data_IF_546035951121
#
_entry.id   IF_546035951121
#
_cell.length_a   1.000
_cell.length_b   1.000
_cell.length_c   1.000
_cell.angle_alpha   90.00
_cell.angle_beta   90.00
_cell.angle_gamma   90.00
#
_symmetry.space_group_name_H-M   'P 1'
#
loop_
_entity.id
_entity.type
_entity.pdbx_description
1 polymer ?
#
# COMPACT_ATOMS: atom_id res chain seq x y z
N UNK A 1 42.56 44.39 -14.78
CA UNK A 1 43.60 43.71 -16.41
C UNK A 1 44.27 42.37 -16.08
N UNK A 2 43.72 42.02 -17.24
CA UNK A 2 44.28 41.22 -18.31
C UNK A 2 42.85 39.77 -18.50
N UNK A 3 42.41 39.68 -19.93
CA UNK A 3 41.80 39.38 -21.15
C UNK A 3 42.44 38.05 -21.05
N UNK A 4 42.00 36.83 -21.24
CA UNK A 4 42.75 35.34 -21.78
C UNK A 4 41.57 35.42 -23.12
N UNK A 5 41.98 35.31 -24.11
CA UNK A 5 41.37 35.06 -25.29
C UNK A 5 41.33 33.31 -25.51
N UNK A 6 39.92 32.53 -25.89
CA UNK A 6 40.33 31.24 -25.90
C UNK A 6 39.55 31.05 -27.65
N UNK A 7 40.81 31.02 -28.17
CA UNK A 7 40.40 30.19 -30.05
C UNK A 7 39.66 28.69 -29.69
N UNK A 8 38.67 28.90 -30.65
CA UNK A 8 38.03 27.56 -31.21
C UNK A 8 38.99 26.29 -31.96
N UNK A 9 39.00 25.47 -31.88
CA UNK A 9 39.67 24.40 -33.01
C UNK A 9 38.50 23.77 -33.65
N UNK A 10 38.84 24.08 -34.96
CA UNK A 10 37.97 23.33 -35.81
C UNK A 10 38.32 21.98 -35.97
N UNK A 11 37.25 20.97 -36.12
CA UNK A 11 37.66 19.71 -36.36
C UNK A 11 36.67 19.30 -37.80
N UNK A 12 37.96 18.76 -38.69
CA UNK A 12 37.33 18.37 -40.31
C UNK A 12 36.81 17.35 -39.99
N UNK A 13 36.12 16.56 -40.21
CA UNK A 13 35.12 15.42 -40.45
C UNK A 13 35.10 14.84 -41.50
N UNK A 14 35.92 14.06 -42.03
CA UNK A 14 36.10 13.10 -43.19
C UNK A 14 34.63 12.44 -43.53
N UNK A 15 34.56 12.62 -44.69
CA UNK A 15 33.40 11.72 -45.21
C UNK A 15 34.01 10.52 -45.73
N UNK A 16 33.47 9.33 -45.44
CA UNK A 16 33.59 8.10 -46.36
C UNK A 16 32.08 7.69 -46.46
N UNK A 17 31.94 7.19 -48.35
CA UNK A 17 30.71 7.35 -48.44
C UNK A 17 30.79 5.38 -48.53
N UNK A 18 29.94 5.18 -48.05
CA UNK A 18 29.57 4.05 -48.51
C UNK A 18 28.39 3.28 -49.12
N UNK A 19 28.30 3.03 -50.09
CA UNK A 19 27.13 2.08 -51.22
C UNK A 19 26.68 1.09 -50.63
N UNK A 20 25.36 1.29 -50.44
CA UNK A 20 24.46 0.12 -49.55
C UNK A 20 23.89 -0.24 -50.33
N UNK A 21 23.65 -1.31 -51.12
CA UNK A 21 23.16 -2.31 -52.09
C UNK A 21 22.12 -2.84 -51.83
N UNK A 22 20.94 -2.71 -52.05
CA UNK A 22 19.11 -3.24 -51.64
C UNK A 22 19.14 -4.28 -52.24
N UNK A 23 19.41 -4.94 -51.71
CA UNK A 23 18.72 -6.68 -51.77
C UNK A 23 17.26 -7.01 -51.16
N UNK A 24 16.21 -6.65 -51.98
CA UNK A 24 15.22 -7.69 -51.38
C UNK A 24 14.52 -8.78 -51.12
N UNK A 25 14.12 -9.34 -50.19
CA UNK A 25 13.60 -10.30 -50.54
C UNK A 25 14.09 -10.99 -48.81
N UNK A 26 13.73 -10.74 -47.56
CA UNK A 26 13.98 -11.96 -46.70
C UNK A 26 12.85 -11.73 -45.76
N UNK A 27 11.74 -12.64 -45.78
CA UNK A 27 10.60 -12.82 -45.04
C UNK A 27 10.99 -12.84 -42.99
N UNK A 28 10.81 -11.97 -42.60
CA UNK A 28 10.93 -11.69 -41.47
C UNK A 28 9.66 -12.68 -40.75
N UNK A 29 10.16 -13.91 -40.68
CA UNK A 29 9.33 -14.70 -39.62
C UNK A 29 10.08 -14.40 -38.17
N UNK A 30 9.39 -13.55 -37.08
CA UNK A 30 9.17 -13.14 -36.02
C UNK A 30 9.75 -14.32 -34.91
N UNK A 31 11.29 -14.41 -34.74
CA UNK A 31 11.63 -15.38 -33.81
C UNK A 31 11.22 -14.41 -32.58
N UNK A 32 10.09 -15.07 -31.46
CA UNK A 32 9.54 -15.33 -30.42
C UNK A 32 11.45 -15.35 -29.49
N UNK A 33 12.03 -13.84 -28.99
CA UNK A 33 12.92 -14.31 -28.55
C UNK A 33 12.03 -15.00 -27.08
N UNK A 34 12.72 -16.60 -26.72
CA UNK A 34 12.31 -16.99 -25.58
C UNK A 34 13.47 -16.63 -24.80
N UNK A 35 13.28 -14.88 -24.13
CA UNK A 35 14.29 -14.94 -23.03
C UNK A 35 13.58 -15.64 -21.75
N UNK A 36 14.46 -16.43 -21.34
CA UNK A 36 14.40 -17.47 -19.90
C UNK A 36 13.92 -16.74 -19.01
N UNK A 37 12.97 -16.49 -18.19
CA UNK A 37 12.10 -15.67 -17.49
C UNK A 37 13.63 -16.03 -15.85
N UNK A 38 14.01 -14.94 -15.53
CA UNK A 38 14.26 -14.77 -14.56
C UNK A 38 14.15 -15.56 -13.38
N UNK A 39 14.68 -16.58 -12.42
CA UNK A 39 14.29 -17.14 -11.74
C UNK A 39 15.17 -16.70 -10.35
N UNK A 40 14.05 -16.43 -9.52
CA UNK A 40 13.93 -15.69 -8.11
C UNK A 40 14.27 -16.55 -7.01
N UNK A 41 15.36 -17.08 -6.23
CA UNK A 41 15.30 -17.87 -5.05
C UNK A 41 14.99 -17.57 -3.59
N UNK A 42 14.51 -18.27 -3.06
CA UNK A 42 13.94 -17.87 -1.71
C UNK A 42 14.24 -19.43 -1.19
N UNK A 43 14.33 -19.08 0.74
CA UNK A 43 14.74 -20.31 1.35
C UNK A 43 13.69 -21.16 1.19
N UNK A 44 12.39 -21.11 0.72
CA UNK A 44 11.34 -22.27 0.29
C UNK A 44 10.61 -22.60 -0.62
N UNK A 45 11.01 -21.57 -1.78
CA UNK A 45 10.58 -21.98 -3.06
C UNK A 45 11.31 -21.07 -4.26
N UNK A 46 11.74 -21.39 -5.25
CA UNK A 46 11.79 -20.77 -6.58
C UNK A 46 10.53 -20.21 -7.23
N UNK A 47 10.65 -18.85 -7.86
CA UNK A 47 9.23 -18.37 -8.83
C UNK A 47 10.26 -16.97 -9.55
N UNK A 48 8.96 -16.68 -10.18
CA UNK A 48 9.39 -16.18 -11.48
C UNK A 48 8.38 -15.06 -11.45
N UNK A 49 8.92 -13.81 -11.76
CA UNK A 49 8.28 -12.77 -11.70
C UNK A 49 7.85 -12.11 -13.12
N UNK A 50 6.07 -12.14 -13.70
CA UNK A 50 5.67 -11.62 -14.32
C UNK A 50 5.18 -10.39 -14.59
N UNK A 51 5.45 -9.21 -15.52
CA UNK A 51 4.77 -7.97 -15.93
C UNK A 51 3.49 -8.06 -16.38
N UNK A 52 2.40 -7.69 -15.05
CA UNK A 52 1.50 -7.86 -15.88
C UNK A 52 0.57 -6.10 -16.10
N UNK A 53 0.96 -4.97 -15.77
CA UNK A 53 1.08 -3.65 -16.71
C UNK A 53 1.88 -2.88 -16.07
N UNK A 54 2.52 -1.87 -17.01
CA UNK A 54 3.49 -1.20 -16.95
C UNK A 54 3.35 0.83 -16.69
N UNK A 55 3.72 1.17 -16.75
CA UNK A 55 3.34 2.86 -17.37
C UNK A 55 2.07 3.59 -16.19
N UNK A 56 2.18 3.06 -15.41
CA UNK A 56 1.01 2.90 -14.03
C UNK A 56 1.34 4.39 -13.09
N UNK A 57 0.30 5.16 -12.29
CA UNK A 57 0.43 6.28 -11.96
C UNK A 57 0.63 5.64 -9.91
N UNK A 58 1.68 4.63 -9.78
CA UNK A 58 1.73 4.41 -8.28
C UNK A 58 0.36 3.69 -7.93
N UNK A 59 0.50 2.35 -8.44
CA UNK A 59 -0.57 1.33 -7.82
C UNK A 59 -0.82 1.17 -6.28
N UNK A 60 -1.59 1.82 -5.72
CA UNK A 60 -1.77 1.83 -4.18
C UNK A 60 -2.63 1.16 -3.74
N UNK A 61 -3.68 0.72 -3.98
CA UNK A 61 -4.61 -0.34 -3.09
C UNK A 61 -5.10 -1.03 -4.52
N UNK A 62 -4.96 -2.44 -4.41
CA UNK A 62 -5.32 -3.53 -5.42
C UNK A 62 -6.63 -4.71 -5.05
N UNK A 63 -7.37 -5.35 -5.05
CA UNK A 63 -8.40 -6.12 -4.75
C UNK A 63 -8.32 -7.01 -6.41
N UNK A 64 -9.24 -8.52 -6.00
CA UNK A 64 -9.61 -9.63 -6.96
C UNK A 64 -10.89 -9.47 -7.12
N UNK A 65 -12.06 -9.14 -8.09
CA UNK A 65 -12.98 -9.21 -8.73
C UNK A 65 -13.48 -10.92 -8.70
N UNK A 66 -14.70 -11.27 -8.59
CA UNK A 66 -14.96 -12.67 -8.60
C UNK A 66 -14.36 -13.36 -9.92
N UNK A 67 -14.67 -12.79 -10.65
CA UNK A 67 -14.11 -13.18 -12.35
C UNK A 67 -12.16 -13.62 -12.36
N UNK A 68 -11.88 -13.25 -11.51
CA UNK A 68 -10.48 -13.01 -11.42
C UNK A 68 -9.47 -11.63 -12.23
N UNK A 69 -10.43 -10.65 -12.02
CA UNK A 69 -9.69 -9.63 -12.47
C UNK A 69 -9.39 -8.61 -11.48
N UNK A 70 -8.18 -8.15 -11.74
CA UNK A 70 -7.51 -7.40 -10.60
C UNK A 70 -8.26 -5.55 -10.70
N UNK A 71 -9.05 -5.49 -9.74
CA UNK A 71 -8.85 -3.64 -9.37
C UNK A 71 -8.27 -2.91 -8.91
N UNK A 72 -7.27 -2.13 -9.17
CA UNK A 72 -6.85 -1.29 -8.54
C UNK A 72 -6.69 0.36 -8.58
N UNK A 73 -6.03 1.26 -7.98
CA UNK A 73 -6.16 2.50 -7.54
C UNK A 73 -4.75 3.10 -8.32
N UNK A 74 -5.09 3.92 -8.80
CA UNK A 74 -3.36 5.07 -9.05
C UNK A 74 -3.31 6.20 -8.82
N UNK A 75 -2.77 5.93 -7.46
CA UNK A 75 -2.77 6.80 -6.51
C UNK A 75 -2.40 8.78 -7.10
N UNK A 76 -1.67 9.11 -8.15
CA UNK A 76 -1.32 10.36 -8.17
C UNK A 76 -2.03 10.80 -9.70
N UNK A 77 -3.19 10.42 -9.59
CA UNK A 77 -4.10 10.33 -11.15
C UNK A 77 -5.69 11.30 -10.52
N UNK A 78 -5.65 12.20 -10.51
CA UNK A 78 -6.79 13.37 -9.90
C UNK A 78 -8.20 12.98 -10.64
N UNK A 79 -8.09 12.19 -11.64
CA UNK A 79 -9.45 11.13 -12.22
C UNK A 79 -8.74 10.20 -12.97
N UNK A 80 -9.77 9.34 -13.25
CA UNK A 80 -9.52 8.27 -13.96
C UNK A 80 -8.63 7.44 -13.51
N UNK A 81 -8.84 7.32 -12.27
CA UNK A 81 -7.62 7.08 -11.33
C UNK A 81 -8.20 5.54 -10.46
N UNK A 82 -9.05 4.99 -10.83
CA UNK A 82 -9.58 3.27 -10.57
C UNK A 82 -9.58 2.89 -12.14
N UNK A 83 -8.91 1.40 -12.08
CA UNK A 83 -8.36 0.67 -13.62
C UNK A 83 -9.19 -0.75 -13.02
N UNK A 84 -9.53 -1.52 -13.67
CA UNK A 84 -9.78 -3.44 -13.97
C UNK A 84 -8.72 -3.72 -14.68
N UNK A 85 -8.19 -4.06 -14.76
CA UNK A 85 -7.00 -5.45 -15.30
C UNK A 85 -7.06 -6.80 -15.55
N UNK A 86 -7.75 -7.25 -16.94
CA UNK A 86 -7.61 -8.49 -17.24
C UNK A 86 -6.41 -9.27 -16.78
N UNK A 87 -5.74 -9.99 -15.99
CA UNK A 87 -4.55 -10.52 -15.43
C UNK A 87 -4.30 -12.10 -16.38
N UNK A 88 -4.80 -12.40 -17.60
CA UNK A 88 -4.80 -13.30 -18.58
C UNK A 88 -4.42 -12.51 -19.58
N UNK A 89 -5.23 -11.50 -20.20
CA UNK A 89 -4.85 -10.94 -20.93
C UNK A 89 -3.58 -9.63 -21.32
N UNK A 90 -3.68 -8.82 -19.83
CA UNK A 90 -3.07 -7.52 -20.40
C UNK A 90 -4.02 -6.26 -20.51
N UNK A 91 -5.62 -6.82 -20.41
CA UNK A 91 -6.32 -5.26 -20.88
C UNK A 91 -6.47 -4.47 -19.65
N UNK A 92 -6.26 -3.41 -20.08
CA UNK A 92 -6.65 -2.51 -18.91
C UNK A 92 -7.92 -2.02 -19.11
N UNK A 93 -8.85 -1.51 -18.42
CA UNK A 93 -10.13 -0.68 -18.27
C UNK A 93 -10.56 -0.07 -17.61
N UNK A 94 -10.30 1.23 -18.01
CA UNK A 94 -10.60 2.54 -16.96
C UNK A 94 -12.16 2.65 -16.65
N UNK A 95 -12.07 2.76 -14.90
CA UNK A 95 -13.57 3.04 -14.10
C UNK A 95 -14.01 4.78 -14.46
N UNK A 96 -15.41 4.63 -15.01
CA UNK A 96 -15.60 6.04 -15.54
C UNK A 96 -16.12 6.52 -14.08
N UNK A 97 -16.25 8.04 -13.65
CA UNK A 97 -17.23 8.34 -12.06
C UNK A 97 -16.25 8.01 -10.97
N UNK A 98 -15.06 7.95 -11.43
CA UNK A 98 -14.00 7.76 -9.84
C UNK A 98 -14.20 8.71 -9.67
N UNK A 99 -13.50 9.16 -8.20
CA UNK A 99 -13.94 10.47 -7.24
C UNK A 99 -12.30 11.13 -7.66
N UNK A 100 -12.62 12.54 -8.31
CA UNK A 100 -11.89 13.79 -7.74
C UNK A 100 -10.99 14.00 -6.69
N UNK A 101 -9.85 13.54 -6.92
CA UNK A 101 -8.71 13.59 -5.47
C UNK A 101 -8.32 14.81 -5.31
N UNK A 102 -7.29 15.37 -4.30
CA UNK A 102 -6.57 15.89 -4.09
C UNK A 102 -4.75 14.78 -4.03
N UNK A 103 -4.25 14.91 -4.94
CA UNK A 103 -2.69 14.53 -5.56
C UNK A 103 -1.72 14.63 -4.55
N UNK A 104 -1.40 16.06 -3.33
CA UNK A 104 -0.83 17.04 -3.31
C UNK A 104 0.12 15.91 -1.91
N UNK A 105 1.49 15.59 -1.93
CA UNK A 105 1.84 14.77 -1.14
C UNK A 105 2.11 13.83 -0.81
N UNK A 106 1.50 12.87 -0.26
CA UNK A 106 1.40 11.99 -0.01
C UNK A 106 -0.66 11.10 -0.36
N UNK A 107 -1.28 12.25 -0.55
CA UNK A 107 -2.93 12.08 -1.08
C UNK A 107 -2.37 11.36 -2.53
N UNK A 108 -3.92 11.30 -2.90
CA UNK A 108 -4.45 10.68 -3.85
C UNK A 108 -6.12 9.73 -3.94
N UNK A 109 -5.68 8.66 -5.01
CA UNK A 109 -6.63 7.73 -4.72
C UNK A 109 -5.89 6.45 -4.11
N UNK A 110 -6.27 6.20 -3.07
CA UNK A 110 -5.63 5.47 -2.13
C UNK A 110 -5.87 4.07 -1.91
N UNK A 111 -6.53 3.22 -1.09
CA UNK A 111 -6.71 1.94 -0.93
C UNK A 111 -8.42 1.68 -1.55
N UNK A 112 -8.55 0.13 -2.14
CA UNK A 112 -9.87 -0.01 -2.78
C UNK A 112 -9.56 -1.72 -2.20
N UNK A 113 -11.21 -1.45 -1.92
CA UNK A 113 -11.51 -3.17 -1.60
C UNK A 113 -12.93 -3.77 -2.29
N UNK A 114 -13.06 -4.92 -2.20
CA UNK A 114 -14.17 -5.75 -3.18
C UNK A 114 -14.58 -6.24 -1.88
N UNK A 115 -16.10 -5.56 -1.88
CA UNK A 115 -17.05 -6.91 -0.56
C UNK A 115 -16.68 -8.60 -1.06
N UNK A 116 -16.50 -9.00 0.18
CA UNK A 116 -16.37 -10.24 0.71
C UNK A 116 -17.66 -10.84 -0.17
N UNK A 117 -18.81 -10.56 -0.81
CA UNK A 117 -20.11 -10.66 -1.07
C UNK A 117 -20.18 -10.44 -2.31
N UNK A 118 -19.33 -9.95 -3.09
CA UNK A 118 -19.64 -8.73 -3.96
C UNK A 118 -20.53 -9.05 -5.13
N UNK A 119 -20.31 -10.66 -5.52
CA UNK A 119 -21.44 -11.53 -6.46
C UNK A 119 -22.63 -10.91 -6.02
N UNK A 120 -23.31 -10.76 -4.80
CA UNK A 120 -24.70 -10.82 -4.02
C UNK A 120 -25.00 -9.26 -4.43
N UNK A 121 -23.85 -8.53 -3.95
CA UNK A 121 -24.18 -7.22 -3.30
C UNK A 121 -23.67 -5.85 -4.67
N UNK A 122 -22.71 -6.39 -5.04
CA UNK A 122 -21.50 -5.43 -5.96
C UNK A 122 -20.86 -4.02 -5.49
N UNK A 123 -20.94 -4.00 -4.08
CA UNK A 123 -20.27 -3.18 -3.63
C UNK A 123 -18.47 -3.36 -3.79
N UNK A 124 -17.79 -1.98 -3.63
CA UNK A 124 -16.87 -1.85 -3.68
C UNK A 124 -16.53 -0.68 -2.81
N UNK A 125 -15.39 -0.66 -1.76
CA UNK A 125 -14.66 0.10 -1.08
C UNK A 125 -13.71 1.26 -1.15
N UNK A 126 -13.66 2.25 -1.43
CA UNK A 126 -12.48 3.09 -1.59
C UNK A 126 -11.93 4.09 -0.43
N UNK A 127 -11.09 4.85 -0.76
CA UNK A 127 -10.75 5.66 0.03
C UNK A 127 -9.94 6.71 -0.59
N UNK A 128 -10.22 8.08 -0.17
CA UNK A 128 -8.96 9.17 -1.10
C UNK A 128 -8.88 10.27 -0.43
N UNK A 129 -7.73 11.14 -0.34
CA UNK A 129 -7.57 12.50 -0.02
C UNK A 129 -8.74 13.13 -0.65
N UNK A 130 -9.19 14.56 0.50
CA UNK A 130 -9.77 15.34 0.26
C UNK A 130 -9.40 16.62 0.14
N UNK A 131 -9.18 17.63 -0.61
CA UNK A 131 -9.03 19.46 -0.17
C UNK A 131 -9.86 20.31 -0.46
N UNK A 132 -10.52 20.89 1.32
CA UNK A 132 -11.46 21.97 0.60
C UNK A 132 -10.25 22.79 0.09
N UNK A 133 -11.52 24.61 -0.11
CA UNK A 133 -10.69 25.13 -0.41
C UNK A 133 -10.13 26.54 0.61
N UNK A 134 -10.05 25.86 1.72
CA UNK A 134 -9.03 26.57 3.19
C UNK A 134 -7.95 25.85 3.13
N UNK A 135 -7.45 24.94 1.80
CA UNK A 135 -6.17 24.05 2.09
C UNK A 135 -6.40 22.79 3.25
N UNK A 136 -7.47 22.90 4.17
CA UNK A 136 -7.42 21.69 4.83
C UNK A 136 -7.58 20.54 3.80
N UNK A 137 -7.04 19.47 4.62
CA UNK A 137 -7.31 18.42 3.94
C UNK A 137 -7.93 17.27 5.00
N UNK A 138 -8.44 16.07 3.96
CA UNK A 138 -8.95 14.27 4.98
C UNK A 138 -8.76 13.10 4.29
N UNK A 139 -9.49 12.35 4.95
CA UNK A 139 -9.55 11.05 4.04
C UNK A 139 -11.46 11.28 4.24
N UNK A 140 -11.71 10.70 2.81
CA UNK A 140 -12.58 9.87 2.58
C UNK A 140 -13.24 8.70 2.70
N UNK A 141 -13.97 8.10 2.87
CA UNK A 141 -14.15 6.14 2.75
C UNK A 141 -15.74 6.25 2.02
N UNK A 142 -15.49 5.83 0.95
CA UNK A 142 -16.87 5.56 -0.02
C UNK A 142 -16.99 4.10 -0.42
N UNK A 143 -17.89 3.72 -0.37
CA UNK A 143 -18.49 2.56 -1.36
C UNK A 143 -19.00 2.37 -2.40
N UNK A 144 -19.05 2.08 -3.91
CA UNK A 144 -19.95 2.26 -4.93
C UNK A 144 -20.18 0.84 -5.77
N UNK A 145 -20.95 0.80 -6.34
CA UNK A 145 -21.05 -0.12 -7.54
C UNK A 145 -20.52 -0.20 -8.69
N UNK A 146 -19.85 -0.98 -9.47
CA UNK A 146 -19.45 -1.28 -10.75
C UNK A 146 -20.39 -1.84 -11.74
N UNK A 147 -21.31 -0.75 -12.92
CA UNK A 147 -22.13 -1.14 -13.74
C UNK A 147 -21.20 -0.42 -14.97
N UNK A 148 -21.41 -0.73 -16.23
CA UNK A 148 -20.98 -0.67 -17.56
C UNK A 148 -19.50 0.30 -17.17
N UNK A 149 -18.84 -0.30 -16.58
CA UNK A 149 -17.07 0.09 -16.24
C UNK A 149 -17.27 1.93 -15.47
N UNK A 150 -18.41 2.32 -14.90
CA UNK A 150 -19.03 3.29 -13.92
C UNK A 150 -18.81 2.89 -12.70
N UNK A 151 -18.50 3.25 -11.74
CA UNK A 151 -18.64 3.64 -10.50
C UNK A 151 -20.62 4.33 -10.61
N UNK A 152 -21.16 3.50 -9.79
CA UNK A 152 -22.87 4.25 -9.55
C UNK A 152 -23.17 3.74 -8.01
N UNK A 153 -24.29 4.48 -7.90
CA UNK A 153 -24.56 4.09 -6.41
C UNK A 153 -24.26 4.97 -5.33
N UNK A 154 -22.91 5.51 -5.82
CA UNK A 154 -22.00 5.92 -4.61
C UNK A 154 -22.33 6.34 -3.02
N UNK A 155 -21.79 5.89 -2.33
CA UNK A 155 -22.22 6.70 -0.95
C UNK A 155 -21.18 6.72 -0.07
N UNK A 156 -21.15 7.89 0.17
CA UNK A 156 -20.16 8.49 1.45
C UNK A 156 -20.48 7.83 2.89
N UNK A 157 -19.56 7.28 3.17
CA UNK A 157 -19.65 6.34 4.54
C UNK A 157 -19.11 7.09 6.04
N UNK A 158 -17.65 7.33 5.43
CA UNK A 158 -17.02 8.26 6.64
C UNK A 158 -16.45 9.51 5.97
N UNK A 159 -15.80 10.38 6.85
CA UNK A 159 -15.10 11.49 6.48
C UNK A 159 -14.45 12.00 7.67
N UNK A 160 -13.14 11.72 7.69
CA UNK A 160 -12.31 11.77 8.85
C UNK A 160 -12.25 13.27 9.53
N UNK A 161 -12.11 13.28 10.67
CA UNK A 161 -12.33 14.71 11.94
C UNK A 161 -10.86 14.47 12.33
N UNK A 162 -10.08 15.74 12.97
CA UNK A 162 -10.80 17.20 11.81
C UNK A 162 -9.94 16.67 10.63
N UNK A 163 -10.37 17.67 9.38
CA UNK A 163 -9.76 18.44 8.06
C UNK A 163 -8.05 18.97 8.82
N UNK A 164 -7.19 18.58 8.24
CA UNK A 164 -5.66 19.26 8.59
C UNK A 164 -5.32 20.10 7.54
N UNK A 165 -4.57 21.13 7.85
CA UNK A 165 -3.32 21.38 6.95
C UNK A 165 -1.95 20.93 6.85
N UNK A 166 -2.41 19.20 6.34
CA UNK A 166 -0.86 18.25 6.20
C UNK A 166 -2.15 17.42 4.67
N UNK A 167 -0.78 17.05 3.57
CA UNK A 167 -0.57 16.74 2.85
C UNK A 167 -0.10 15.20 3.07
N UNK A 168 0.66 14.99 4.50
CA UNK A 168 1.14 13.80 4.79
C UNK A 168 0.47 12.73 5.50
N UNK A 169 0.88 11.78 5.86
CA UNK A 169 0.45 10.42 6.80
C UNK A 169 -1.37 10.63 6.62
N UNK A 170 -1.90 9.90 5.68
CA UNK A 170 -3.26 9.61 5.14
C UNK A 170 -3.28 8.03 5.85
N UNK A 171 -2.42 7.17 6.12
CA UNK A 171 -2.65 6.38 6.68
C UNK A 171 -3.18 5.32 5.21
N UNK A 172 -3.93 4.90 5.17
CA UNK A 172 -5.32 4.77 4.50
C UNK A 172 -5.04 3.44 4.02
N UNK A 173 -6.02 2.30 4.50
CA UNK A 173 -5.90 0.89 4.04
C UNK A 173 -7.47 0.40 4.45
N UNK A 174 -8.19 -0.06 4.24
CA UNK A 174 -9.09 -0.87 4.38
C UNK A 174 -9.16 -2.54 4.24
N UNK A 175 -10.18 -2.80 5.32
CA UNK A 175 -10.08 -3.89 5.30
C UNK A 175 -11.61 -4.48 5.64
N UNK A 176 -12.25 -5.13 5.29
CA UNK A 176 -13.97 -5.60 5.38
C UNK A 176 -14.08 -7.14 6.06
N UNK A 177 -14.57 -7.60 6.72
CA UNK A 177 -14.75 -8.52 7.16
C UNK A 177 -15.49 -8.31 8.49
N UNK A 178 -16.55 -9.69 8.54
CA UNK A 178 -17.68 -10.44 9.45
C UNK A 178 -18.80 -8.70 9.97
N UNK A 179 -19.47 -8.46 8.82
CA UNK A 179 -20.50 -7.28 8.64
C UNK A 179 -19.52 -5.73 8.69
N UNK A 180 -17.82 -5.61 8.99
CA UNK A 180 -17.30 -4.98 9.58
C UNK A 180 -16.42 -3.99 8.41
N UNK A 181 -16.15 -2.74 8.76
CA UNK A 181 -15.31 -2.16 7.57
C UNK A 181 -14.47 -1.93 8.77
N UNK A 182 -13.36 -1.92 8.55
CA UNK A 182 -11.96 -1.53 9.19
C UNK A 182 -11.00 -0.51 7.98
N UNK A 183 -10.58 1.04 8.57
CA UNK A 183 -9.82 1.19 7.70
C UNK A 183 -8.90 2.09 8.40
N UNK A 184 -7.69 2.22 8.36
CA UNK A 184 -6.49 3.01 9.30
C UNK A 184 -6.62 4.49 8.36
N UNK A 185 -5.90 5.31 9.72
CA UNK A 185 -5.45 6.71 9.50
C UNK A 185 -4.51 7.03 10.33
N UNK A 186 -3.56 7.42 8.92
CA UNK A 186 -2.48 8.75 9.99
C UNK A 186 -2.12 10.03 11.12
N UNK A 187 -1.24 10.40 11.29
CA UNK A 187 -1.58 11.56 12.61
C UNK A 187 -1.31 12.76 11.70
N UNK A 188 -1.42 12.55 10.49
CA UNK A 188 -0.68 14.28 9.61
C UNK A 188 0.38 14.55 9.53
N UNK A 189 0.69 13.71 10.34
CA UNK A 189 2.64 14.22 10.55
C UNK A 189 2.81 15.61 11.14
N UNK A 190 2.25 16.70 11.29
CA UNK A 190 2.18 17.79 11.29
C UNK A 190 1.19 17.88 13.27
N UNK A 191 0.28 16.72 13.46
CA UNK A 191 -0.50 16.63 14.60
C UNK A 191 -0.41 15.23 15.52
N UNK A 192 1.55 15.41 16.08
CA UNK A 192 1.58 14.07 16.87
C UNK A 192 0.48 13.17 17.91
N UNK A 193 0.36 14.24 18.74
CA UNK A 193 -0.57 14.27 19.62
C UNK A 193 -1.71 14.07 19.65
N UNK A 194 -2.33 13.98 18.44
CA UNK A 194 -3.39 13.83 18.13
C UNK A 194 -3.55 12.47 18.09
N UNK A 195 -2.87 11.60 17.90
CA UNK A 195 -2.74 10.05 17.85
C UNK A 195 -3.16 9.68 19.52
N UNK A 196 -2.61 10.27 20.34
CA UNK A 196 -3.38 10.07 22.02
C UNK A 196 -4.70 10.56 22.22
N UNK A 197 -5.53 11.17 21.30
CA UNK A 197 -6.37 12.16 21.25
C UNK A 197 -7.73 10.97 21.00
N UNK A 198 -8.78 10.94 21.89
CA UNK A 198 -9.58 10.42 21.51
C UNK A 198 -10.59 10.86 21.28
N UNK A 199 -10.53 12.24 20.79
CA UNK A 199 -11.48 13.52 20.92
C UNK A 199 -11.17 13.47 18.85
N UNK A 200 -10.28 12.64 18.11
CA UNK A 200 -9.96 13.44 16.60
C UNK A 200 -9.86 11.46 16.43
N UNK A 201 -9.71 11.53 15.19
CA UNK A 201 -9.59 10.27 14.23
C UNK A 201 -8.38 10.37 13.79
N UNK A 202 -7.13 11.36 14.21
CA UNK A 202 -6.03 11.27 13.24
C UNK A 202 -5.61 10.29 14.26
N UNK A 203 -4.44 9.14 13.57
CA UNK A 203 -3.47 7.89 14.47
C UNK A 203 -4.37 6.99 15.26
N UNK A 204 -5.34 6.19 14.25
CA UNK A 204 -6.69 5.32 14.21
C UNK A 204 -6.16 3.83 13.51
N UNK A 205 -6.71 3.39 14.12
CA UNK A 205 -7.74 2.41 13.29
C UNK A 205 -8.99 2.50 13.95
N UNK A 206 -10.13 3.01 12.48
CA UNK A 206 -11.04 3.01 12.42
C UNK A 206 -11.82 1.68 12.70
N UNK A 207 -13.69 1.64 13.06
CA UNK A 207 -14.02 0.36 12.68
C UNK A 207 -15.88 0.81 12.86
N UNK A 208 -16.46 0.47 11.81
CA UNK A 208 -17.52 0.74 10.93
C UNK A 208 -18.17 -0.42 10.96
N UNK A 209 -19.34 -0.36 10.72
CA UNK A 209 -20.38 -1.45 10.33
C UNK A 209 -20.36 -0.96 8.62
N UNK A 210 -20.73 -2.10 7.33
CA UNK A 210 -20.78 -1.57 6.32
C UNK A 210 -21.10 -0.72 5.37
N UNK A 211 -21.89 -0.27 6.03
CA UNK A 211 -22.90 0.77 5.66
C UNK A 211 -22.67 1.69 6.47
N UNK A 212 -21.40 2.30 7.54
CA UNK A 212 -21.02 3.33 7.94
C UNK A 212 -21.45 3.78 9.15
N UNK A 213 -22.26 2.53 9.62
CA UNK A 213 -22.65 2.80 10.71
C UNK A 213 -22.10 2.75 11.95
N UNK A 214 -21.83 3.48 13.07
CA UNK A 214 -21.08 3.02 14.35
C UNK A 214 -21.71 1.47 15.03
N UNK A 215 -20.34 0.87 15.01
CA UNK A 215 -20.90 -0.79 16.00
C UNK A 215 -21.18 -0.36 17.13
N UNK A 216 -22.14 -0.78 17.88
CA UNK A 216 -22.71 -0.58 19.65
C UNK A 216 -21.78 -0.94 20.35
N UNK A 217 -20.94 -2.14 20.10
CA UNK A 217 -19.70 -2.47 20.82
C UNK A 217 -18.58 -2.13 20.38
N UNK A 218 -18.64 -0.76 19.93
CA UNK A 218 -16.93 -0.22 19.90
C UNK A 218 -16.51 0.04 21.27
N UNK A 219 -14.87 0.11 21.13
CA UNK A 219 -14.53 0.07 22.67
C UNK A 219 -15.10 1.30 23.29
N UNK A 220 -14.92 3.10 22.33
CA UNK A 220 -14.87 4.32 22.98
C UNK A 220 -16.63 4.52 23.18
N UNK A 221 -17.66 3.63 22.74
CA UNK A 221 -18.74 4.30 21.93
C UNK A 221 -19.77 4.73 23.14
N UNK A 222 -19.51 4.33 24.24
CA UNK A 222 -19.62 4.34 25.85
C UNK A 222 -18.75 5.67 26.68
N UNK A 223 -17.43 6.11 25.95
CA UNK A 223 -17.03 6.94 26.78
C UNK A 223 -17.15 8.18 26.33
N UNK A 224 -17.95 9.49 27.61
CA UNK A 224 -17.62 10.83 26.75
C UNK A 224 -16.81 11.58 26.38
N UNK A 225 -16.85 12.32 25.12
CA UNK A 225 -15.64 12.93 24.34
C UNK A 225 -15.42 12.33 23.46
N UNK A 226 -15.00 11.51 23.51
CA UNK A 226 -14.22 10.40 22.26
C UNK A 226 -15.33 9.94 21.47
N UNK A 227 -14.54 9.89 19.90
CA UNK A 227 -15.24 9.39 18.65
C UNK A 227 -15.23 7.95 18.71
N UNK A 228 -16.76 7.86 18.29
CA UNK A 228 -17.17 6.54 18.69
C UNK A 228 -16.57 4.83 17.90
N UNK A 229 -16.14 5.40 16.64
CA UNK A 229 -15.64 4.78 15.65
C UNK A 229 -13.95 4.59 15.93
N UNK A 230 -13.78 4.81 16.92
CA UNK A 230 -12.09 4.51 17.46
C UNK A 230 -12.23 3.35 17.59
N UNK A 231 -11.10 1.94 16.89
CA UNK A 231 -10.73 1.02 17.42
C UNK A 231 -9.52 0.66 18.06
N UNK A 232 -8.51 1.26 17.51
CA UNK A 232 -7.73 1.47 18.67
C UNK A 232 -6.40 3.21 18.29
N UNK A 233 -5.73 3.36 18.85
CA UNK A 233 -5.01 4.71 19.05
C UNK A 233 -3.68 4.31 19.10
N UNK A 234 -3.00 6.05 19.35
CA UNK A 234 -1.63 6.15 19.69
C UNK A 234 -0.71 5.42 18.32
N UNK A 235 -1.44 5.52 17.07
CA UNK A 235 -0.95 5.10 16.18
C UNK A 235 -0.11 6.29 14.82
N UNK A 236 1.59 6.23 14.41
CA UNK A 236 1.97 7.43 13.30
C UNK A 236 1.62 7.30 12.35
N UNK A 237 2.13 6.62 11.54
CA UNK A 237 1.41 6.27 9.59
C UNK A 237 1.24 4.90 9.11
N UNK A 238 -0.19 4.35 9.27
CA UNK A 238 -0.53 3.05 9.06
C UNK A 238 -0.23 2.73 7.61
N UNK A 239 0.38 1.71 7.40
CA UNK A 239 0.65 1.42 5.36
C UNK A 239 0.64 0.27 5.19
N UNK A 240 -0.17 -1.06 6.29
CA UNK A 240 -0.64 -2.11 6.33
C UNK A 240 -1.78 -2.70 6.92
N UNK A 241 -2.69 -3.27 6.45
CA UNK A 241 -3.79 -4.04 7.15
C UNK A 241 -4.08 -5.05 6.90
N UNK A 242 -4.18 -6.23 8.16
CA UNK A 242 -4.71 -7.54 7.51
C UNK A 242 -5.11 -8.35 8.32
N UNK A 243 -5.87 -9.35 7.94
CA UNK A 243 -6.27 -10.51 9.02
C UNK A 243 -5.20 -11.85 8.91
N UNK A 244 -4.98 -11.99 10.47
CA UNK A 244 -4.31 -13.42 9.61
C UNK A 244 -5.06 -14.73 10.32
N UNK A 245 -4.54 -15.57 9.04
CA UNK A 245 -5.88 -16.42 8.60
C UNK A 245 -5.61 -17.76 10.07
N UNK A 246 -7.13 -17.94 10.75
CA UNK A 246 -7.10 -18.85 11.84
C UNK A 246 -7.20 -18.33 12.75
N UNK A 247 -6.01 -17.58 13.51
CA UNK A 247 -6.22 -16.64 14.58
C UNK A 247 -7.54 -15.69 14.43
N UNK A 248 -7.36 -14.95 13.39
CA UNK A 248 -8.38 -13.65 13.54
C UNK A 248 -7.85 -12.64 13.63
N UNK A 249 -6.98 -12.43 13.83
CA UNK A 249 -5.62 -11.50 14.55
C UNK A 249 -5.75 -9.95 13.62
N UNK A 250 -6.09 -9.16 14.00
CA UNK A 250 -5.61 -7.84 13.31
C UNK A 250 -4.35 -7.40 13.69
N UNK A 251 -4.04 -7.38 11.99
CA UNK A 251 -2.20 -6.80 11.95
C UNK A 251 -2.21 -5.93 11.10
N UNK A 252 -1.22 -5.09 11.82
CA UNK A 252 -1.02 -3.59 11.15
C UNK A 252 0.70 -3.85 11.03
N UNK A 253 0.78 -2.45 10.43
CA UNK A 253 2.27 -1.92 9.99
C UNK A 253 2.32 -0.71 10.07
N UNK A 254 3.16 -0.08 10.56
CA UNK A 254 3.18 1.71 10.34
C UNK A 254 4.43 2.31 10.26
N UNK A 255 4.91 3.36 9.81
CA UNK A 255 6.39 3.92 9.55
C UNK A 255 6.24 4.37 10.70
N UNK A 256 7.36 4.03 12.04
CA UNK A 256 8.20 5.22 12.88
C UNK A 256 8.58 6.91 12.31
N UNK A 257 9.39 7.22 13.45
CA UNK A 257 10.22 8.50 12.80
C UNK A 257 11.79 7.72 12.41
N UNK A 258 12.62 8.58 12.03
CA UNK A 258 14.16 7.52 11.54
C UNK A 258 13.81 6.45 12.40
N UNK A 259 13.98 5.53 11.48
CA UNK A 259 14.04 3.73 12.51
C UNK A 259 12.69 3.42 13.02
N UNK A 260 12.45 2.40 13.48
CA UNK A 260 11.38 1.83 14.75
C UNK A 260 10.10 2.07 13.90
N UNK A 261 10.18 1.65 12.35
CA UNK A 261 8.56 1.14 11.80
C UNK A 261 8.48 0.22 12.99
N UNK A 262 7.02 -0.53 12.81
CA UNK A 262 6.81 -1.32 13.28
C UNK A 262 5.27 -2.43 12.67
N UNK A 263 5.56 -3.41 13.44
CA UNK A 263 4.45 -4.46 12.99
C UNK A 263 3.56 -4.68 14.10
N UNK A 264 2.17 -4.37 14.28
CA UNK A 264 1.91 -4.48 15.58
C UNK A 264 0.22 -5.54 15.79
N UNK A 265 -0.13 -6.49 16.61
CA UNK A 265 -1.77 -6.87 16.65
C UNK A 265 -2.17 -5.59 17.42
N UNK A 266 -3.30 -6.13 16.47
CA UNK A 266 -4.41 -4.54 16.69
C UNK A 266 -4.77 -5.62 17.39
N UNK A 267 -5.63 -5.12 18.80
CA UNK A 267 -6.70 -5.08 19.75
C UNK A 267 -7.59 -4.26 20.31
N UNK A 268 -8.76 -4.10 20.05
CA UNK A 268 -9.77 -3.15 20.96
C UNK A 268 -9.36 -2.37 21.70
N UNK A 269 -9.57 -1.27 21.49
CA UNK A 269 -9.06 -0.21 22.97
C UNK A 269 -7.73 0.36 23.11
N UNK A 270 -6.97 -0.03 22.49
CA UNK A 270 -5.33 -0.17 23.05
C UNK A 270 -4.54 1.03 22.72
N UNK A 271 -3.55 1.37 23.14
CA UNK A 271 -2.71 2.66 22.74
C UNK A 271 -1.31 2.37 22.08
N UNK A 272 -1.01 2.48 21.11
CA UNK A 272 -0.17 1.91 20.39
C UNK A 272 1.85 3.18 20.46
N UNK A 273 1.00 3.90 21.11
CA UNK A 273 1.95 4.56 22.03
C UNK A 273 2.56 6.15 21.20
N UNK A 274 2.46 5.88 19.84
CA UNK A 274 3.16 7.49 19.34
C UNK A 274 2.34 8.64 19.88
N UNK A 275 2.96 9.39 19.93
CA UNK A 275 4.29 9.99 20.10
C UNK A 275 5.14 9.69 21.38
N UNK A 276 4.56 8.94 22.59
CA UNK A 276 4.58 9.12 23.95
C UNK A 276 5.79 7.91 23.65
N UNK A 277 6.05 7.03 23.45
CA UNK A 277 6.71 5.91 23.33
C UNK A 277 7.25 5.83 21.58
N UNK A 278 8.39 5.68 21.34
CA UNK A 278 8.60 4.60 19.84
C UNK A 278 10.17 4.52 19.99
N UNK A 279 10.18 3.49 19.18
CA UNK A 279 11.57 2.73 18.69
C UNK A 279 12.21 3.62 17.85
N UNK A 280 12.40 4.54 17.11
CA UNK A 280 12.77 5.69 16.47
C UNK A 280 13.32 6.87 16.98
N UNK A 281 13.94 8.08 16.21
CA UNK A 281 15.05 9.04 16.51
C UNK A 281 14.31 10.17 15.65
N UNK A 282 14.34 11.21 15.94
CA UNK A 282 14.38 12.26 14.95
C UNK A 282 14.96 12.32 13.74
N UNK A 283 14.72 12.38 12.41
CA UNK A 283 15.17 12.66 11.43
C UNK A 283 16.40 13.64 11.39
N UNK A 284 17.51 13.64 11.15
CA UNK A 284 19.07 13.76 11.80
C UNK A 284 19.58 13.22 13.02
N UNK A 285 18.80 12.68 13.90
CA UNK A 285 19.47 12.17 14.84
C UNK A 285 19.14 12.75 16.25
N UNK A 286 18.63 12.19 17.46
CA UNK A 286 18.19 12.57 18.44
C UNK A 286 17.25 12.24 19.34
N UNK A 287 16.48 11.91 20.28
CA UNK A 287 15.63 10.82 21.26
C UNK A 287 13.78 11.68 20.79
N UNK A 288 12.87 10.94 20.47
CA UNK A 288 11.66 11.82 20.26
C UNK A 288 11.43 11.74 21.92
N UNK A 289 10.55 12.95 21.88
CA UNK A 289 10.07 13.53 23.32
C UNK A 289 11.16 13.20 24.43
N UNK A 290 10.26 12.27 25.27
CA UNK A 290 11.21 11.77 26.73
C UNK A 290 12.28 10.97 26.39
N UNK A 291 12.20 10.62 25.03
CA UNK A 291 13.09 8.92 24.55
C UNK A 291 12.50 7.43 25.00
N UNK A 292 11.03 7.79 25.40
CA UNK A 292 10.71 6.59 26.24
C UNK A 292 10.46 5.38 24.80
N UNK A 293 11.02 4.07 24.93
CA UNK A 293 10.40 3.00 24.23
C UNK A 293 9.90 1.71 24.95
N UNK A 294 9.08 2.10 26.17
CA UNK A 294 7.97 1.34 26.58
C UNK A 294 7.47 2.90 28.19
N UNK A 295 5.72 2.56 27.86
CA UNK A 295 5.34 3.04 29.15
C UNK A 295 4.25 2.19 29.08
N UNK A 296 3.61 1.90 30.91
CA UNK A 296 2.37 0.60 31.22
C UNK A 296 1.21 1.78 30.30
N UNK A 297 0.43 0.87 29.69
CA UNK A 297 -0.87 0.71 29.39
C UNK A 297 -0.72 1.47 27.53
N UNK A 298 0.55 0.97 27.38
CA UNK A 298 0.93 1.21 25.72
C UNK A 298 1.63 -0.02 25.11
N UNK A 299 0.58 -0.42 24.22
CA UNK A 299 1.31 -1.86 23.70
C UNK A 299 2.56 -1.31 22.75
N UNK A 300 3.49 -2.68 22.76
CA UNK A 300 4.63 -2.77 22.38
C UNK A 300 4.54 -3.75 20.56
N UNK A 301 5.01 -3.51 19.70
CA UNK A 301 4.90 -3.96 18.27
C UNK A 301 5.89 -5.45 18.88
N UNK A 302 5.16 -6.50 18.27
CA UNK A 302 5.80 -8.06 18.05
C UNK A 302 6.82 -8.06 17.14
N UNK A 303 7.11 -7.03 16.11
CA UNK A 303 8.37 -6.60 15.46
C UNK A 303 8.27 -5.44 15.03
N UNK A 304 10.27 -4.87 15.28
CA UNK A 304 10.04 -3.33 14.60
C UNK A 304 11.50 -3.59 13.55
N UNK A 305 11.65 -2.50 13.03
CA UNK A 305 12.92 -2.15 11.84
C UNK A 305 13.50 -1.12 12.66
N UNK A 306 14.90 -1.08 12.61
CA UNK A 306 15.63 -0.48 12.64
C UNK A 306 17.61 -0.88 11.60
N UNK A 307 17.60 -0.37 10.66
CA UNK A 307 17.11 1.01 10.20
C UNK A 307 15.20 0.90 9.41
N UNK A 308 14.66 1.62 9.46
CA UNK A 308 13.12 1.88 8.47
C UNK A 308 13.37 1.31 7.32
N UNK A 309 12.32 0.52 7.20
CA UNK A 309 12.35 -0.31 5.70
C UNK A 309 11.42 0.64 4.87
N UNK A 310 10.77 1.37 5.86
CA UNK A 310 9.25 2.26 5.21
C UNK A 310 8.19 1.10 4.63
N UNK A 311 7.55 0.24 5.35
CA UNK A 311 6.80 -0.73 5.56
C UNK A 311 4.97 -0.07 4.19
N UNK A 312 4.91 -0.86 3.89
CA UNK A 312 3.77 -0.42 3.13
C UNK A 312 2.61 -1.75 2.99
N UNK A 313 1.72 -1.74 2.10
CA UNK A 313 0.59 -2.75 2.33
C UNK A 313 1.42 -4.49 2.51
N UNK A 314 0.63 -5.10 2.99
CA UNK A 314 0.70 -6.28 3.58
C UNK A 314 -0.27 -7.50 3.31
N UNK A 315 -0.15 -8.74 3.65
CA UNK A 315 -0.63 -9.64 3.32
C UNK A 315 -0.48 -11.12 4.21
N UNK A 316 -1.52 -11.94 5.05
CA UNK A 316 -0.97 -13.26 5.07
C UNK A 316 -0.93 -13.95 3.87
N UNK A 317 0.07 -14.89 3.60
CA UNK A 317 -0.16 -15.88 2.59
C UNK A 317 -0.75 -17.43 3.10
N UNK A 318 -2.13 -17.53 2.47
CA UNK A 318 -2.75 -18.70 2.81
C UNK A 318 -2.61 -19.86 1.56
N UNK A 319 -2.53 -19.33 0.02
CA UNK A 319 -2.85 -19.65 -0.97
C UNK A 319 -1.98 -21.54 -1.15
N UNK A 320 -2.13 -21.87 -2.56
CA UNK A 320 -1.06 -23.58 -2.70
C UNK A 320 -0.30 -23.12 -3.17
N UNK A 321 -0.29 -22.38 -4.15
CA UNK A 321 0.52 -21.68 -5.22
C UNK A 321 2.26 -22.33 -4.56
N UNK A 322 2.16 -21.49 -3.20
CA UNK A 322 3.57 -21.71 -2.47
C UNK A 322 3.33 -22.18 -1.05
N UNK A 323 3.50 -24.07 -1.16
CA UNK A 323 2.46 -24.34 0.10
C UNK A 323 4.17 -23.98 1.57
N UNK A 324 5.20 -23.61 1.47
CA UNK A 324 5.95 -23.75 2.16
C UNK A 324 5.87 -22.15 2.77
N UNK A 325 5.37 -21.36 2.01
CA UNK A 325 5.10 -19.86 2.36
C UNK A 325 3.69 -19.65 3.13
N UNK A 326 2.47 -20.76 3.59
CA UNK A 326 1.51 -20.21 3.93
C UNK A 326 1.73 -19.96 5.56
N UNK A 327 0.92 -19.14 6.18
CA UNK A 327 1.07 -18.73 7.51
C UNK A 327 2.00 -17.48 7.54
N UNK A 328 2.83 -17.29 6.10
CA UNK A 328 3.48 -15.97 6.05
C UNK A 328 3.49 -14.90 6.09
N UNK A 329 3.56 -13.61 6.85
CA UNK A 329 3.21 -12.14 6.31
C UNK A 329 4.19 -11.90 5.68
N UNK A 330 3.58 -11.06 4.16
CA UNK A 330 4.43 -10.32 3.29
C UNK A 330 4.04 -8.77 3.62
N UNK A 331 5.00 -8.22 3.98
CA UNK A 331 4.95 -6.79 3.73
C UNK A 331 5.87 -6.31 2.15
N UNK A 332 5.72 -5.03 1.71
CA UNK A 332 6.66 -4.63 0.80
C UNK A 332 7.48 -3.20 1.31
N UNK A 333 8.44 -3.32 1.25
CA UNK A 333 9.40 -2.11 1.65
C UNK A 333 9.82 -1.20 0.26
N UNK A 334 9.26 0.16 1.09
CA UNK A 334 9.62 1.28 -0.12
C UNK A 334 11.45 1.78 0.49
N UNK A 335 12.11 1.78 1.62
CA UNK A 335 12.81 2.77 1.51
C UNK A 335 14.50 1.54 1.06
N UNK A 336 13.97 -0.16 1.19
CA UNK A 336 14.64 -0.57 0.85
C UNK A 336 14.51 -1.92 0.03
N UNK A 337 13.32 -1.48 -0.61
CA UNK A 337 13.15 -1.67 -1.97
C UNK A 337 13.07 -3.69 -2.32
N UNK A 338 12.56 -4.20 -1.55
CA UNK A 338 12.51 -5.70 -1.46
C UNK A 338 10.76 -6.06 -1.26
N UNK A 339 10.73 -7.06 -1.24
CA UNK A 339 9.77 -8.00 -0.40
C UNK A 339 9.74 -8.49 0.63
N UNK A 340 9.43 -8.09 1.79
CA UNK A 340 9.88 -8.42 2.79
C UNK A 340 8.48 -10.04 3.50
N UNK A 341 9.27 -10.72 3.83
CA UNK A 341 8.71 -12.07 4.34
C UNK A 341 8.90 -12.46 5.74
N UNK A 342 7.89 -12.28 6.88
CA UNK A 342 8.21 -13.01 8.01
C UNK A 342 7.46 -14.41 8.22
N UNK A 343 8.12 -14.82 9.09
CA UNK A 343 7.76 -16.55 9.22
C UNK A 343 7.32 -16.25 10.27
N UNK A 344 5.96 -16.62 10.80
CA UNK A 344 5.06 -16.46 11.86
C UNK A 344 4.69 -17.35 13.09
N UNK A 345 4.98 -18.05 14.08
CA UNK A 345 4.04 -19.16 14.79
C UNK A 345 3.82 -18.48 16.01
N UNK A 346 2.21 -18.74 15.73
CA UNK A 346 1.20 -17.72 17.03
C UNK A 346 1.13 -16.22 16.42
N UNK A 347 1.64 -15.76 18.00
CA UNK A 347 1.89 -14.08 17.54
C UNK A 347 3.23 -13.59 17.53
N UNK A 348 4.41 -14.56 17.33
CA UNK A 348 6.01 -14.03 17.30
C UNK A 348 6.31 -14.67 16.09
N UNK A 349 7.13 -13.88 15.76
CA UNK A 349 8.00 -13.53 14.23
C UNK A 349 9.13 -14.41 14.71
N UNK A 350 9.33 -15.47 13.53
CA UNK A 350 10.62 -16.41 13.64
C UNK A 350 11.81 -15.83 12.59
N UNK A 351 11.47 -15.45 12.10
CA UNK A 351 12.21 -14.96 11.19
C UNK A 351 12.00 -14.21 9.66
N UNK A 352 13.19 -13.64 9.28
CA UNK A 352 13.13 -12.27 8.67
C UNK A 352 13.32 -12.73 7.02
N UNK A 353 12.88 -12.65 5.99
CA UNK A 353 13.53 -12.94 4.29
C UNK A 353 13.44 -11.82 3.72
N UNK A 354 14.07 -11.15 2.71
CA UNK A 354 14.22 -10.21 1.83
C UNK A 354 14.46 -10.91 0.28
N UNK A 355 13.12 -10.87 -0.21
CA UNK A 355 12.84 -11.47 -1.29
C UNK A 355 13.01 -9.91 -2.63
N UNK A 356 13.45 -9.96 -3.62
CA UNK A 356 13.53 -9.08 -4.68
C UNK A 356 14.97 -7.94 -4.80
N UNK A 357 15.10 -7.85 -4.30
CA UNK A 357 16.46 -7.31 -3.56
C UNK A 357 17.39 -6.19 -4.78
N UNK A 358 17.41 -7.59 -5.58
CA UNK A 358 18.16 -7.29 -7.06
C UNK A 358 17.34 -6.23 -7.44
N UNK A 359 16.01 -5.97 -7.42
CA UNK A 359 14.89 -5.55 -8.71
C UNK A 359 15.09 -3.67 -8.07
N UNK A 360 15.08 -3.58 -6.57
CA UNK A 360 15.08 -1.92 -6.58
C UNK A 360 13.81 -1.72 -6.24
N UNK A 361 12.79 -2.49 -6.48
CA UNK A 361 11.05 -1.60 -6.91
C UNK A 361 10.45 -0.94 -5.14
N UNK A 362 10.10 -0.01 -5.33
CA UNK A 362 9.69 0.41 -3.88
C UNK A 362 8.05 -0.56 -4.60
N UNK A 363 7.93 -1.07 -3.63
CA UNK A 363 6.50 -2.29 -3.64
C UNK A 363 5.62 -1.59 -2.83
N UNK A 364 4.74 -0.94 -2.53
CA UNK A 364 3.87 -0.47 -2.40
C UNK A 364 2.23 -0.96 -1.41
N UNK A 365 1.91 -2.25 -2.31
CA UNK A 365 0.69 -3.09 -2.28
C UNK A 365 1.49 -4.45 -2.58
N UNK A 366 0.71 -5.43 -1.83
CA UNK A 366 1.08 -6.55 -1.84
C UNK A 366 -0.33 -7.31 -1.24
N UNK A 367 -0.82 -8.31 -2.53
CA UNK A 367 -1.70 -8.47 -2.58
C UNK A 367 -2.26 -10.74 -3.04
N UNK A 368 -2.02 -11.23 -2.13
CA UNK A 368 -2.92 -12.80 -2.21
C UNK A 368 -3.88 -12.94 -3.58
N UNK A 369 -3.68 -13.34 -4.75
CA UNK A 369 -4.29 -13.43 -5.77
C UNK A 369 -5.63 -14.72 -5.54
N UNK A 370 -6.22 -14.90 -6.48
CA UNK A 370 -7.59 -16.09 -6.27
C UNK A 370 -6.90 -17.04 -6.72
N UNK A 371 -6.01 -16.80 -7.80
CA UNK A 371 -4.99 -18.28 -8.28
C UNK A 371 -3.70 -18.40 -7.01
N UNK A 372 -4.04 -18.23 -5.83
CA UNK A 372 -2.98 -18.44 -5.14
C UNK A 372 -1.85 -17.91 -5.13
N UNK A 373 -1.48 -16.85 -6.43
CA UNK A 373 -0.21 -16.09 -6.26
C UNK A 373 -0.08 -15.31 -5.72
N UNK A 374 1.13 -14.47 -5.64
CA UNK A 374 1.66 -12.94 -4.98
C UNK A 374 1.38 -11.84 -6.10
N UNK A 375 0.31 -11.01 -5.70
CA UNK A 375 0.69 -9.41 -6.63
C UNK A 375 1.00 -8.64 -6.13
N UNK A 376 2.22 -7.59 -6.44
CA UNK A 376 2.66 -6.51 -6.26
C UNK A 376 2.38 -5.53 -6.97
N UNK A 377 2.05 -4.05 -6.55
CA UNK A 377 1.64 -3.12 -7.16
C UNK A 377 2.89 -1.93 -6.77
N UNK A 378 4.26 -1.56 -7.82
CA UNK A 378 4.79 -0.84 -7.05
C UNK A 378 5.17 0.58 -8.02
N UNK A 379 5.70 1.22 -6.45
CA UNK A 379 6.29 3.03 -7.13
C UNK A 379 6.58 3.22 -8.45
N UNK A 380 7.21 2.36 -9.10
CA UNK A 380 8.19 2.43 -10.46
C UNK A 380 7.04 1.85 -11.15
N UNK A 381 5.95 2.15 -11.32
CA UNK A 381 4.25 2.33 -12.21
C UNK A 381 3.87 0.58 -12.52
N UNK A 382 4.30 -0.19 -11.88
CA UNK A 382 3.91 -1.90 -12.68
C UNK A 382 3.03 -2.25 -11.24
N UNK A 383 2.53 -3.32 -11.92
CA UNK A 383 1.95 -4.52 -11.80
C UNK A 383 2.40 -6.12 -11.49
N UNK A 384 3.16 -6.54 -10.71
CA UNK A 384 3.73 -7.50 -10.69
C UNK A 384 3.18 -9.01 -9.98
N UNK A 385 3.35 -10.34 -10.69
CA UNK A 385 2.66 -11.50 -10.42
C UNK A 385 4.02 -12.20 -10.03
N UNK A 386 4.15 -12.99 -8.62
CA UNK A 386 4.94 -14.01 -8.41
C UNK A 386 4.48 -15.34 -8.92
N UNK A 387 4.86 -16.04 -9.36
CA UNK A 387 4.46 -17.63 -9.76
C UNK A 387 5.45 -18.21 -9.30
N UNK A 388 5.25 -19.86 -8.81
CA UNK A 388 6.55 -20.63 -8.71
C UNK A 388 6.74 -21.18 -10.19
N UNK A 389 8.15 -21.52 -9.89
CA UNK A 389 8.69 -22.33 -10.86
C UNK A 389 8.07 -23.86 -10.77
N UNK A 390 7.69 -24.41 -11.55
CA UNK A 390 6.57 -25.31 -12.05
C UNK A 390 8.21 -26.34 -11.74
N UNK A 391 8.39 -27.13 -10.94
CA UNK A 391 9.26 -28.28 -10.89
C UNK A 391 9.15 -29.78 -12.36
#
# INVERSE_FOLDING_TARGET
MTKKHFQPLLFLAALCGYLISCNPGADKTAAGSNHEKQVFVSSDANFVVDTLADSLQIPFGMDFLPDGKLIFTERTKKTDNVSILDTATGKKTVLCNSPKVDIDGQGGMLDIKVHPDYAKNGWVYYDFSFRKPDSTTTLIVERAKIENNCFTQVQRLFEVYPYYKSSYHYGSRILLRDGYLFFTMGERALAPDSAQSLRTDLGKVIRLKEDGSIPDDNPFVKTKGARPEIWSYGHRNLQGLTFQPGTGWLWESEHGPQGGDEVNIIRPGKNYGWPVITLGEHYGGGKWGEGLKQKEGMEQPVYFYKPSIAPSGMTFYDGDAFPKWKGSLFIGSMAFQHLNRLTIHQDTIKSEERLLTSQKWRIRVVKQGLDGFIYLGVDNGMILRLRPVKS
#
